data_IF_201582391310
#
_entry.id   IF_201582391310
#
_cell.length_a   1.000
_cell.length_b   1.000
_cell.length_c   1.000
_cell.angle_alpha   90.00
_cell.angle_beta   90.00
_cell.angle_gamma   90.00
#
_symmetry.space_group_name_H-M   'P 1'
#
loop_
_entity.id
_entity.type
_entity.pdbx_description
1 polymer ?
#
# COMPACT_ATOMS: atom_id res chain seq x y z
N UNK A 1 -12.07 7.19 -20.37
CA UNK A 1 -10.67 6.94 -19.57
C UNK A 1 -9.99 8.57 -19.80
N UNK A 2 -9.88 9.18 -19.10
CA UNK A 2 -9.18 10.60 -19.25
C UNK A 2 -7.41 9.97 -18.96
N UNK A 3 -6.56 10.41 -19.80
CA UNK A 3 -5.89 10.07 -20.95
C UNK A 3 -4.31 9.68 -19.69
N UNK A 4 -4.61 9.27 -18.17
CA UNK A 4 -3.57 9.41 -17.51
C UNK A 4 -3.31 8.03 -17.38
N UNK A 5 -1.93 7.56 -17.03
CA UNK A 5 -1.12 6.42 -17.30
C UNK A 5 -1.29 5.65 -15.26
N UNK A 6 -1.39 6.91 -14.45
CA UNK A 6 -0.98 6.73 -13.10
C UNK A 6 -2.23 7.07 -12.32
N UNK A 7 -2.63 5.86 -11.71
CA UNK A 7 -3.53 6.12 -10.34
C UNK A 7 -3.46 6.80 -9.36
N UNK A 8 -4.07 7.79 -8.88
CA UNK A 8 -4.05 8.10 -7.06
C UNK A 8 -3.99 7.02 -6.14
N UNK A 9 -3.79 6.90 -4.80
CA UNK A 9 -3.29 5.75 -3.95
C UNK A 9 -4.61 5.30 -3.72
N UNK A 10 -6.04 5.89 -3.84
CA UNK A 10 -7.67 5.76 -3.52
C UNK A 10 -7.85 5.66 -4.19
N UNK A 11 -7.92 5.99 -5.95
CA UNK A 11 -8.13 5.55 -6.92
C UNK A 11 -7.66 3.81 -7.35
N UNK A 12 -6.44 3.69 -7.16
CA UNK A 12 -5.85 2.19 -7.15
C UNK A 12 -6.49 1.12 -5.72
N UNK A 13 -7.10 1.51 -4.76
CA UNK A 13 -6.97 0.89 -3.65
C UNK A 13 -8.93 0.48 -4.00
N UNK A 14 -9.58 1.64 -4.42
CA UNK A 14 -10.76 1.24 -4.74
C UNK A 14 -11.06 0.28 -5.79
N UNK A 15 -9.84 0.41 -7.24
CA UNK A 15 -9.92 -0.47 -8.17
C UNK A 15 -9.48 -2.22 -7.87
N UNK A 16 -8.67 -2.29 -6.61
CA UNK A 16 -7.93 -3.09 -6.04
C UNK A 16 -9.51 -4.08 -5.25
N UNK A 17 -9.85 -3.25 -4.38
CA UNK A 17 -10.55 -3.82 -3.51
C UNK A 17 -12.04 -4.37 -4.55
N UNK A 18 -12.37 -3.80 -5.74
CA UNK A 18 -13.42 -4.25 -6.80
C UNK A 18 -13.05 -5.67 -7.32
N UNK A 19 -11.66 -5.70 -7.41
CA UNK A 19 -11.15 -7.29 -7.74
C UNK A 19 -10.95 -8.28 -6.66
N UNK A 20 -11.65 -8.27 -5.04
CA UNK A 20 -11.28 -8.97 -3.93
C UNK A 20 -10.08 -8.52 -3.64
N UNK A 21 -9.41 -7.86 -3.60
CA UNK A 21 -7.86 -7.87 -2.69
C UNK A 21 -8.05 -6.82 -1.67
N UNK A 22 -8.02 -7.21 -0.65
CA UNK A 22 -8.19 -6.35 0.76
C UNK A 22 -7.37 -5.37 0.07
N UNK A 23 -7.95 -4.41 0.96
CA UNK A 23 -6.90 -3.02 1.27
C UNK A 23 -7.60 -2.14 2.82
N UNK A 24 -6.54 -1.25 2.87
CA UNK A 24 -7.09 -0.25 4.23
C UNK A 24 -8.32 0.50 3.65
N UNK A 25 -9.50 0.96 4.70
CA UNK A 25 -10.23 1.72 3.98
C UNK A 25 -9.56 3.32 4.39
N UNK A 26 -9.85 4.06 2.56
CA UNK A 26 -8.96 5.60 2.24
C UNK A 26 -10.26 6.39 2.42
N UNK A 27 -10.17 7.65 3.08
CA UNK A 27 -11.15 8.68 2.84
C UNK A 27 -10.06 9.72 2.58
N UNK A 28 -10.78 10.44 1.13
CA UNK A 28 -9.89 11.71 0.94
C UNK A 28 -10.29 13.05 1.45
N UNK A 29 -10.59 13.80 2.46
CA UNK A 29 -10.63 15.36 2.99
C UNK A 29 -9.75 16.34 2.40
N UNK A 30 -11.02 17.41 2.19
CA UNK A 30 -10.26 18.18 1.75
C UNK A 30 -10.56 19.72 2.67
N UNK A 31 -10.83 19.38 3.65
CA UNK A 31 -10.43 20.51 4.82
C UNK A 31 -10.37 19.59 5.95
N UNK A 32 -9.67 20.14 7.06
CA UNK A 32 -9.32 19.56 8.44
C UNK A 32 -10.77 18.81 9.49
N UNK A 33 -11.90 19.42 9.19
CA UNK A 33 -12.94 19.12 9.69
C UNK A 33 -13.34 17.90 9.46
N UNK A 34 -13.52 17.30 7.99
CA UNK A 34 -14.03 15.97 7.40
C UNK A 34 -12.90 15.48 7.43
N UNK A 35 -11.48 16.06 7.66
CA UNK A 35 -10.50 15.00 8.50
C UNK A 35 -10.66 14.74 9.65
N UNK A 36 -11.36 14.94 10.27
CA UNK A 36 -11.31 15.00 12.37
C UNK A 36 -12.53 13.79 12.08
N UNK A 37 -13.69 14.40 11.74
CA UNK A 37 -14.98 13.31 11.57
C UNK A 37 -14.43 11.83 10.76
N UNK A 38 -13.98 12.07 9.70
CA UNK A 38 -13.47 10.72 8.95
C UNK A 38 -12.16 9.61 9.94
N UNK A 39 -10.97 10.65 11.14
CA UNK A 39 -10.52 9.85 11.69
C UNK A 39 -11.10 9.25 13.26
N UNK A 40 -12.27 10.55 13.65
CA UNK A 40 -13.20 9.29 14.66
C UNK A 40 -13.92 8.28 14.56
N UNK A 41 -14.40 8.22 13.01
CA UNK A 41 -14.80 7.15 12.31
C UNK A 41 -14.37 5.95 12.28
N UNK A 42 -12.90 6.04 12.01
CA UNK A 42 -12.17 5.09 12.45
C UNK A 42 -11.50 4.54 13.12
N UNK A 43 -11.42 5.14 14.30
CA UNK A 43 -10.67 5.47 15.27
C UNK A 43 -9.08 5.81 15.44
N UNK A 44 -8.64 6.00 16.58
CA UNK A 44 -7.27 6.58 16.69
C UNK A 44 -6.44 5.33 17.05
N UNK A 45 -4.89 5.37 16.57
CA UNK A 45 -4.38 6.57 15.38
C UNK A 45 -5.03 6.57 14.56
N UNK A 46 -4.70 7.26 13.28
CA UNK A 46 -4.39 7.82 12.21
C UNK A 46 -3.72 7.73 11.79
N UNK A 47 -3.26 6.90 10.01
CA UNK A 47 -2.32 7.69 9.15
C UNK A 47 -3.07 8.63 8.35
N UNK A 48 -2.48 10.20 7.83
CA UNK A 48 -2.80 10.76 6.88
C UNK A 48 -1.78 11.20 6.09
N UNK A 49 -2.12 11.01 4.84
CA UNK A 49 -1.08 11.06 3.47
C UNK A 49 -1.58 12.18 2.50
N UNK A 50 -0.50 13.19 1.88
CA UNK A 50 -0.72 14.01 0.98
C UNK A 50 -1.82 12.95 -0.03
N UNK A 51 -3.07 13.73 -1.03
CA UNK A 51 -3.18 12.79 -2.33
C UNK A 51 -3.39 14.36 -3.57
N UNK A 52 -1.88 14.28 -4.09
CA UNK A 52 -1.99 14.90 -5.09
C UNK A 52 -1.42 14.02 -6.24
N UNK A 53 -1.32 14.66 -7.42
CA UNK A 53 -0.84 13.95 -8.81
C UNK A 53 1.07 14.95 -8.74
N UNK A 54 1.09 15.89 -8.26
CA UNK A 54 2.32 16.47 -8.40
C UNK A 54 3.37 15.73 -7.38
N UNK A 55 2.68 14.68 -6.20
CA UNK A 55 3.22 14.34 -5.14
C UNK A 55 3.07 12.76 -5.12
N UNK A 56 3.69 12.23 -6.29
CA UNK A 56 3.42 10.72 -5.91
C UNK A 56 4.27 9.90 -4.98
N UNK A 57 5.71 10.45 -4.89
CA UNK A 57 7.04 10.03 -4.20
C UNK A 57 6.64 10.42 -2.50
N UNK A 58 5.25 10.40 -1.95
CA UNK A 58 4.53 11.22 -0.79
C UNK A 58 5.78 11.18 0.73
N UNK A 59 6.47 10.35 0.73
CA UNK A 59 7.68 10.57 1.97
C UNK A 59 8.42 11.39 1.49
N UNK A 60 9.15 11.39 0.73
CA UNK A 60 10.29 12.16 0.45
C UNK A 60 10.10 13.79 0.68
N UNK A 61 8.75 13.99 0.27
CA UNK A 61 8.11 15.57 0.93
C UNK A 61 7.66 15.52 2.36
N UNK A 62 7.74 14.57 3.12
CA UNK A 62 6.90 14.73 4.38
C UNK A 62 5.63 14.44 4.36
N UNK A 63 4.85 13.85 2.99
CA UNK A 63 3.39 14.00 2.81
C UNK A 63 2.89 12.69 3.75
N UNK A 64 3.42 12.43 4.56
CA UNK A 64 2.95 11.32 5.31
C UNK A 64 2.87 10.89 6.79
N UNK A 65 2.08 11.54 7.27
CA UNK A 65 1.64 11.54 8.99
C UNK A 65 1.18 10.22 9.46
N UNK A 66 1.94 9.35 10.44
CA UNK A 66 1.44 8.39 11.07
C UNK A 66 1.12 8.15 12.38
N UNK A 67 0.70 7.35 12.94
CA UNK A 67 0.38 7.48 14.53
C UNK A 67 -0.45 8.73 15.12
N UNK A 68 -1.24 9.70 14.23
CA UNK A 68 -2.21 10.79 14.60
C UNK A 68 -3.30 10.37 15.23
N UNK A 69 -2.81 10.87 16.47
CA UNK A 69 -4.05 10.36 17.83
C UNK A 69 -4.69 11.43 18.24
N UNK A 70 -5.87 11.69 18.00
CA UNK A 70 -7.19 13.02 18.81
C UNK A 70 -7.35 13.85 17.64
N UNK A 71 -8.35 15.12 17.71
CA UNK A 71 -8.32 16.04 16.97
C UNK A 71 -7.18 16.96 16.78
N UNK A 72 -7.18 17.28 17.44
CA UNK A 72 -5.78 18.64 17.35
C UNK A 72 -4.95 18.39 16.58
N UNK A 73 -4.43 17.04 16.69
CA UNK A 73 -2.93 15.81 15.64
C UNK A 73 -3.72 16.15 14.87
N UNK A 74 -4.86 15.51 14.11
CA UNK A 74 -5.49 15.57 12.57
C UNK A 74 -5.32 17.20 12.76
N UNK A 75 -5.64 18.33 12.79
CA UNK A 75 -5.82 19.18 12.48
C UNK A 75 -4.41 20.27 11.90
N UNK A 76 -3.27 19.79 13.15
CA UNK A 76 -2.24 20.20 12.72
C UNK A 76 -1.46 19.31 11.72
N UNK A 77 -2.06 18.11 11.64
CA UNK A 77 -1.17 17.32 10.35
C UNK A 77 -2.28 17.84 9.08
N UNK A 78 -2.97 18.01 9.35
CA UNK A 78 -3.89 18.45 7.99
C UNK A 78 -3.23 20.08 7.29
N UNK A 79 -3.17 20.44 7.97
CA UNK A 79 -2.75 22.31 7.70
C UNK A 79 -0.68 21.93 6.88
N UNK A 80 -0.50 21.02 7.32
CA UNK A 80 1.14 20.60 7.27
C UNK A 80 1.51 20.10 5.70
N UNK A 81 0.28 19.07 5.45
CA UNK A 81 -0.01 18.29 4.37
C UNK A 81 -0.46 19.00 3.34
N UNK A 82 -2.15 19.65 3.43
CA UNK A 82 -2.17 20.62 2.85
C UNK A 82 -1.57 21.57 2.32
N UNK A 83 -0.20 22.38 3.06
CA UNK A 83 0.48 23.44 2.62
C UNK A 83 1.64 22.65 1.74
N UNK A 84 1.83 21.31 1.66
CA UNK A 84 2.72 20.95 0.33
C UNK A 84 2.32 20.96 -0.62
N UNK A 85 0.73 20.80 -1.10
CA UNK A 85 0.34 20.77 -2.29
C UNK A 85 -0.32 21.32 -2.22
N UNK A 86 -0.78 22.80 -1.54
CA UNK A 86 -1.20 24.06 -2.33
C UNK A 86 -1.58 24.70 -3.41
N UNK A 87 -0.75 24.47 -3.93
CA UNK A 87 -0.85 24.49 -5.84
C UNK A 87 -1.50 23.58 -6.67
N UNK A 88 -1.98 22.63 -6.34
CA UNK A 88 -2.92 21.40 -6.78
C UNK A 88 -4.04 22.09 -6.19
N UNK A 89 -5.33 22.33 -7.16
CA UNK A 89 -6.39 22.59 -6.77
C UNK A 89 -7.36 21.25 -6.62
N UNK A 90 -6.59 19.70 -7.01
CA UNK A 90 -7.53 18.52 -7.05
C UNK A 90 -7.02 17.59 -5.97
N UNK A 91 -5.85 18.51 -5.38
CA UNK A 91 -5.31 18.11 -3.83
C UNK A 91 -6.40 18.40 -2.86
N UNK A 92 -5.74 16.99 -2.05
CA UNK A 92 -6.40 16.62 -0.78
C UNK A 92 -5.79 15.80 0.21
N UNK A 93 -6.53 15.51 1.31
CA UNK A 93 -5.73 14.20 2.65
C UNK A 93 -6.31 12.72 2.61
N UNK A 94 -5.70 12.04 2.54
CA UNK A 94 -5.84 10.87 2.69
C UNK A 94 -6.01 10.66 4.25
N UNK A 95 -7.02 10.37 4.81
CA UNK A 95 -7.18 9.70 6.02
C UNK A 95 -7.85 7.82 5.82
N UNK A 96 -6.87 7.40 6.87
CA UNK A 96 -6.72 5.85 6.83
C UNK A 96 -6.35 5.22 8.50
N UNK A 97 -6.82 4.24 8.91
CA UNK A 97 -6.78 3.63 10.10
C UNK A 97 -5.30 3.04 9.73
N UNK A 98 -4.67 2.96 10.59
CA UNK A 98 -3.18 2.38 11.35
C UNK A 98 -3.46 1.03 11.20
N UNK A 99 -2.73 -0.05 10.42
CA UNK A 99 -2.51 -1.34 9.96
C UNK A 99 -1.75 -1.95 11.15
N UNK A 100 -1.94 -2.98 11.82
CA UNK A 100 -1.75 -3.73 13.14
C UNK A 100 -0.25 -4.27 12.40
N UNK A 101 1.05 -3.87 13.53
CA UNK A 101 2.08 -4.45 13.20
C UNK A 101 1.97 -6.38 12.65
N UNK A 102 2.97 -6.25 11.61
CA UNK A 102 2.92 -7.41 11.24
C UNK A 102 4.13 -7.75 10.38
N UNK A 103 4.28 -8.78 9.23
CA UNK A 103 5.63 -8.62 8.42
C UNK A 103 5.30 -7.82 7.25
N UNK A 104 6.05 -6.98 6.84
CA UNK A 104 6.01 -6.26 5.53
C UNK A 104 6.36 -6.65 4.21
N UNK A 105 5.25 -6.93 2.99
CA UNK A 105 6.03 -8.22 1.89
C UNK A 105 5.29 -6.91 0.55
N UNK A 106 6.30 -7.50 -0.36
CA UNK A 106 5.80 -6.28 -1.02
C UNK A 106 5.42 -7.49 -2.65
N UNK A 107 4.08 -7.09 -3.17
CA UNK A 107 3.92 -7.73 -4.26
C UNK A 107 3.87 -6.91 -5.78
N UNK A 108 5.07 -6.90 -6.53
CA UNK A 108 4.92 -5.72 -7.94
C UNK A 108 4.60 -6.92 -9.40
N UNK A 109 4.05 -5.78 -10.35
CA UNK A 109 4.13 -6.55 -11.26
C UNK A 109 4.33 -5.80 -12.33
N UNK A 110 5.67 -5.86 -13.59
CA UNK A 110 6.08 -5.44 -14.29
C UNK A 110 5.65 -6.20 -15.88
N UNK A 111 5.83 -5.41 -16.82
CA UNK A 111 5.80 -5.80 -17.94
C UNK A 111 7.42 -5.97 -18.70
N UNK A 112 8.19 -6.95 -18.77
CA UNK A 112 9.72 -7.70 -19.38
C UNK A 112 9.16 -7.55 -21.36
N UNK A 113 9.92 -6.69 -21.67
CA UNK A 113 9.87 -6.76 -22.87
C UNK A 113 10.05 -8.23 -24.02
N UNK A 114 10.82 -9.55 -23.31
CA UNK A 114 10.99 -10.85 -23.83
C UNK A 114 10.15 -11.66 -23.27
N UNK A 115 9.92 -11.56 -21.94
CA UNK A 115 8.68 -12.61 -20.68
C UNK A 115 7.16 -12.43 -21.20
N UNK A 116 7.02 -10.84 -21.14
CA UNK A 116 5.44 -10.47 -21.16
C UNK A 116 5.44 -9.96 -19.62
N UNK A 117 4.13 -10.02 -19.15
CA UNK A 117 3.75 -9.82 -17.66
C UNK A 117 4.57 -11.10 -16.51
N UNK A 118 5.09 -10.28 -15.37
CA UNK A 118 6.57 -10.86 -14.65
C UNK A 118 5.93 -9.81 -12.81
N UNK A 119 5.65 -10.90 -12.10
CA UNK A 119 5.05 -10.87 -10.94
C UNK A 119 6.90 -11.14 -10.03
N UNK A 120 7.02 -9.97 -8.93
CA UNK A 120 7.66 -9.97 -8.10
C UNK A 120 7.75 -9.72 -6.39
N UNK A 121 7.68 -10.67 -6.06
CA UNK A 121 7.77 -11.15 -4.18
C UNK A 121 8.74 -10.57 -3.08
N UNK A 122 8.36 -10.45 -2.33
CA UNK A 122 9.63 -10.23 -1.24
C UNK A 122 9.65 -9.71 -0.15
N UNK A 123 10.20 -9.56 1.10
CA UNK A 123 10.24 -8.51 1.76
C UNK A 123 10.07 -7.11 1.49
N UNK A 124 8.94 -6.22 2.07
CA UNK A 124 8.71 -4.99 1.95
C UNK A 124 9.36 -3.99 2.92
N UNK A 125 8.72 -2.73 2.69
CA UNK A 125 9.58 -1.88 3.61
C UNK A 125 11.23 -1.66 3.21
N UNK A 126 11.63 -1.30 3.83
CA UNK A 126 13.51 -0.97 4.34
C UNK A 126 14.29 -2.22 4.22
N UNK A 127 13.66 -3.01 4.26
CA UNK A 127 14.35 -4.36 4.03
C UNK A 127 14.08 -4.90 2.40
N UNK A 128 13.60 -4.61 1.89
CA UNK A 128 12.88 -4.34 0.27
C UNK A 128 14.62 -3.87 -0.38
N UNK A 129 14.52 -2.68 0.07
CA UNK A 129 15.73 -2.12 -0.48
C UNK A 129 17.07 -1.99 -0.07
N UNK A 130 17.38 -3.06 1.21
CA UNK A 130 18.54 -3.35 1.63
C UNK A 130 18.92 -4.73 1.28
N UNK A 131 17.81 -5.25 0.91
CA UNK A 131 18.90 -6.79 0.70
C UNK A 131 18.48 -7.11 -0.76
N UNK A 132 17.61 -6.30 -1.04
CA UNK A 132 17.21 -7.28 -2.95
C UNK A 132 16.88 -8.51 -2.56
N UNK A 133 16.18 -8.79 -1.74
CA UNK A 133 15.05 -10.43 -1.48
C UNK A 133 14.40 -10.40 -2.28
N UNK A 134 14.49 -10.39 -3.52
CA UNK A 134 13.47 -10.73 -4.20
C UNK A 134 13.12 -11.83 -5.46
N UNK A 135 12.21 -12.16 -5.69
CA UNK A 135 11.80 -13.23 -6.47
C UNK A 135 11.00 -13.21 -7.61
N UNK A 136 10.91 -14.02 -8.83
CA UNK A 136 10.25 -13.87 -10.18
C UNK A 136 9.59 -14.47 -10.23
N UNK A 137 8.25 -15.08 -11.01
CA UNK A 137 7.25 -15.67 -11.37
C UNK A 137 6.52 -14.63 -12.88
N UNK A 138 6.63 -15.83 -13.77
CA UNK A 138 5.82 -15.40 -15.14
C UNK A 138 4.92 -15.52 -15.16
N UNK A 139 3.52 -14.25 -15.03
CA UNK A 139 2.00 -14.76 -15.15
C UNK A 139 1.31 -15.04 -16.77
N UNK A 140 0.46 -16.39 -16.29
CA UNK A 140 -0.36 -16.03 -15.15
C UNK A 140 0.17 -16.90 -13.79
N UNK A 141 -0.26 -17.13 -12.75
CA UNK A 141 0.36 -18.09 -11.44
C UNK A 141 -0.76 -18.80 -11.68
N UNK A 142 -0.52 -20.42 -11.08
CA UNK A 142 -1.29 -20.92 -10.66
C UNK A 142 -0.76 -21.41 -8.79
N UNK A 143 -1.36 -21.89 -8.46
CA UNK A 143 -1.14 -22.28 -6.37
C UNK A 143 0.17 -23.12 -6.49
N UNK A 144 0.42 -23.83 -7.09
CA UNK A 144 1.98 -24.53 -7.44
C UNK A 144 3.41 -23.32 -7.37
N UNK A 145 2.67 -22.57 -8.42
CA UNK A 145 4.24 -21.15 -8.54
C UNK A 145 4.00 -20.30 -7.41
N UNK A 146 2.72 -20.74 -6.78
CA UNK A 146 2.96 -19.36 -5.12
C UNK A 146 3.61 -20.20 -3.86
N UNK A 147 3.50 -21.65 -3.93
CA UNK A 147 4.50 -22.64 -3.17
C UNK A 147 5.78 -22.16 -3.28
N UNK A 148 6.37 -22.24 -4.41
CA UNK A 148 7.38 -22.30 -5.07
C UNK A 148 8.39 -20.39 -4.43
N UNK A 149 7.58 -19.61 -5.02
CA UNK A 149 7.69 -18.00 -4.56
C UNK A 149 8.25 -17.73 -2.70
N UNK A 150 7.54 -18.60 -1.75
CA UNK A 150 7.50 -18.60 -0.42
C UNK A 150 8.68 -19.33 -0.13
N UNK A 151 9.24 -20.63 -0.68
CA UNK A 151 10.77 -21.18 -0.78
C UNK A 151 11.84 -20.80 -0.93
N UNK A 152 11.73 -19.65 -2.30
CA UNK A 152 12.53 -19.27 -3.05
C UNK A 152 13.17 -18.00 -1.93
N UNK A 153 12.21 -17.12 -1.03
CA UNK A 153 12.54 -15.71 -0.79
C UNK A 153 13.93 -16.40 0.49
N UNK A 154 15.07 -15.60 0.76
CA UNK A 154 15.74 -16.08 1.66
C UNK A 154 15.27 -15.48 2.97
N UNK A 155 13.93 -14.60 2.63
CA UNK A 155 13.63 -14.04 4.06
C UNK A 155 12.08 -14.93 4.28
N UNK A 156 12.19 -15.94 3.95
CA UNK A 156 11.14 -17.13 4.78
C UNK A 156 10.50 -16.68 6.08
N UNK A 157 11.99 -16.36 6.81
CA UNK A 157 11.46 -16.59 8.25
C UNK A 157 10.23 -15.27 9.04
N UNK A 158 10.40 -14.72 7.85
CA UNK A 158 9.27 -13.58 8.34
C UNK A 158 7.86 -14.04 7.85
N UNK A 159 7.32 -15.05 6.75
CA UNK A 159 6.63 -15.69 6.54
C UNK A 159 6.60 -16.75 7.43
N UNK A 160 7.22 -17.32 8.56
CA UNK A 160 7.11 -18.42 9.85
C UNK A 160 6.86 -17.60 11.20
N UNK A 161 7.08 -16.37 11.11
CA UNK A 161 7.14 -15.41 12.37
C UNK A 161 8.72 -15.23 12.76
N UNK A 162 8.48 -13.75 13.06
CA UNK A 162 9.73 -13.96 13.90
C UNK A 162 9.99 -12.87 15.13
N UNK A 163 10.65 -13.13 16.02
CA UNK A 163 10.39 -12.23 17.38
C UNK A 163 9.12 -12.04 17.87
N UNK A 164 8.63 -11.07 17.23
CA UNK A 164 7.40 -10.11 18.10
C UNK A 164 6.64 -10.62 16.95
N UNK A 165 6.77 -10.59 15.85
CA UNK A 165 6.03 -10.78 14.47
C UNK A 165 5.60 -12.20 14.73
N UNK A 166 4.00 -12.23 14.58
CA UNK A 166 3.44 -13.74 14.14
C UNK A 166 3.60 -14.37 12.79
N UNK A 167 3.41 -15.72 12.66
CA UNK A 167 3.58 -16.39 11.27
C UNK A 167 2.24 -15.60 10.65
N UNK A 168 2.58 -15.18 9.20
CA UNK A 168 1.84 -14.54 8.00
C UNK A 168 1.00 -16.10 7.81
N UNK A 169 -0.40 -15.52 7.55
CA UNK A 169 -1.17 -16.28 6.93
C UNK A 169 -0.37 -16.88 5.58
N UNK A 170 -0.17 -17.60 5.03
CA UNK A 170 -0.01 -17.73 3.87
C UNK A 170 -1.17 -18.33 2.64
N UNK A 171 -2.24 -18.99 3.20
CA UNK A 171 -3.44 -19.15 2.60
C UNK A 171 -3.74 -17.91 1.75
N UNK A 172 -4.13 -16.98 3.10
CA UNK A 172 -4.80 -15.51 2.53
C UNK A 172 -3.88 -14.95 1.56
N UNK A 173 -2.25 -15.26 2.16
CA UNK A 173 -1.22 -14.27 1.15
C UNK A 173 -1.46 -15.06 -0.47
N UNK A 174 -1.43 -16.66 -0.41
CA UNK A 174 -1.74 -17.52 -1.55
C UNK A 174 -2.42 -16.45 -2.71
N UNK A 175 -3.88 -16.65 -1.85
CA UNK A 175 -5.25 -16.32 -2.52
C UNK A 175 -4.70 -14.90 -2.98
N UNK A 176 -4.57 -14.08 -2.13
CA UNK A 176 -3.90 -12.31 -2.85
C UNK A 176 -2.89 -12.18 -3.40
N UNK A 177 -1.94 -13.13 -3.73
CA UNK A 177 -0.74 -13.28 -4.94
C UNK A 177 -1.42 -13.72 -6.03
N UNK A 178 -2.93 -14.54 -5.99
CA UNK A 178 -3.21 -15.22 -7.40
C UNK A 178 -4.23 -14.61 -7.80
N UNK A 179 -4.91 -13.25 -6.64
CA UNK A 179 -5.48 -12.38 -7.50
C UNK A 179 -5.20 -10.98 -7.98
N UNK A 180 -3.54 -10.87 -7.36
CA UNK A 180 -3.18 -9.75 -8.22
C UNK A 180 -2.32 -10.40 -9.40
N UNK A 181 -2.22 -12.16 -9.90
CA UNK A 181 -2.13 -12.41 -10.94
C UNK A 181 -3.30 -12.22 -12.17
N UNK A 182 -4.25 -12.53 -11.84
CA UNK A 182 -5.49 -12.60 -12.46
C UNK A 182 -6.00 -11.04 -12.89
N UNK A 183 -5.11 -10.08 -12.05
CA UNK A 183 -5.97 -8.64 -12.92
C UNK A 183 -4.65 -8.28 -14.00
N UNK A 184 -3.96 -8.74 -14.32
CA UNK A 184 -3.21 -8.44 -15.15
C UNK A 184 -3.06 -9.32 -16.14
N UNK A 185 -4.28 -10.65 -16.39
CA UNK A 185 -4.78 -11.07 -17.47
C UNK A 185 -5.77 -10.11 -18.11
#
# INVERSE_FOLDING_TARGET
>A
MSGRHVLLEDEAKTWLAQAGIPVNPTRACRDADEAVVCARAFGYPVAMKVRSRAALHKSEIGGVHLEVNGDEAVRRSFAVLSGLVRDDPEAAVTVQPMAPPGAELIIGVFRDPQFGPVLAFGPGGFYAELYRDVVFRLLPLEESHVESLFEDIRGRKLLTGYRNLPPVDTPALTRLILAVSALVE
#
